data_IF_627215390271
#
_entry.id   IF_627215390271
#
_cell.length_a   1.000
_cell.length_b   1.000
_cell.length_c   1.000
_cell.angle_alpha   90.00
_cell.angle_beta   90.00
_cell.angle_gamma   90.00
#
_symmetry.space_group_name_H-M   'P 1'
#
loop_
_entity.id
_entity.type
_entity.pdbx_description
1 polymer ?
#
# COMPACT_ATOMS: atom_id res chain seq x y z
N UNK A 1 15.12 -30.42 -25.04
CA UNK A 1 13.89 -30.53 -24.21
C UNK A 1 13.68 -29.13 -24.52
N UNK A 2 12.89 -28.37 -24.68
CA UNK A 2 12.41 -26.48 -25.00
C UNK A 2 12.23 -26.35 -23.61
N UNK A 3 13.00 -24.85 -22.82
CA UNK A 3 12.24 -24.61 -21.96
C UNK A 3 10.88 -23.69 -21.69
N UNK A 4 10.05 -24.79 -21.82
CA UNK A 4 8.60 -24.05 -21.68
C UNK A 4 8.39 -23.27 -20.54
N UNK A 5 9.38 -22.52 -19.69
CA UNK A 5 9.22 -22.03 -18.54
C UNK A 5 10.28 -20.57 -18.15
N UNK A 6 10.37 -20.45 -19.15
CA UNK A 6 11.02 -18.97 -18.81
C UNK A 6 9.93 -17.66 -19.08
N UNK A 7 8.85 -17.79 -20.01
CA UNK A 7 7.33 -16.97 -20.24
C UNK A 7 6.84 -16.37 -18.66
N UNK A 8 6.36 -17.52 -18.04
CA UNK A 8 5.91 -17.50 -16.82
C UNK A 8 5.95 -16.87 -15.74
N UNK A 9 7.72 -17.51 -15.67
CA UNK A 9 8.18 -15.87 -14.36
C UNK A 9 8.36 -14.79 -14.72
N UNK A 10 8.39 -14.36 -15.83
CA UNK A 10 8.86 -13.07 -16.02
C UNK A 10 7.14 -12.12 -16.58
N UNK A 11 6.07 -13.05 -17.11
CA UNK A 11 4.79 -12.56 -16.62
C UNK A 11 4.27 -12.43 -15.60
N UNK A 12 4.59 -12.98 -14.13
CA UNK A 12 4.42 -13.26 -12.99
C UNK A 12 5.29 -12.13 -11.96
N UNK A 13 5.81 -11.89 -12.94
CA UNK A 13 7.01 -10.84 -12.21
C UNK A 13 6.22 -9.12 -12.52
N UNK A 14 5.50 -8.91 -13.60
CA UNK A 14 5.42 -7.66 -14.36
C UNK A 14 3.77 -7.58 -13.81
N UNK A 15 2.70 -8.79 -13.19
CA UNK A 15 1.09 -8.31 -12.68
C UNK A 15 1.28 -7.61 -11.71
N UNK A 16 1.80 -7.20 -11.23
CA UNK A 16 1.76 -5.68 -10.01
C UNK A 16 2.09 -4.12 -10.35
N UNK A 17 1.51 -4.07 -11.26
CA UNK A 17 1.70 -2.37 -11.45
C UNK A 17 0.76 -1.98 -10.70
N UNK A 18 0.34 -2.47 -9.33
CA UNK A 18 0.50 -1.29 -8.07
C UNK A 18 1.17 0.21 -8.01
N UNK A 19 0.46 1.31 -7.99
CA UNK A 19 0.92 1.86 -7.10
C UNK A 19 2.03 1.32 -6.07
N UNK A 20 2.83 1.54 -6.14
CA UNK A 20 3.97 0.99 -4.77
C UNK A 20 3.46 2.00 -3.92
N UNK A 21 2.14 2.38 -3.16
CA UNK A 21 1.91 3.30 -1.93
C UNK A 21 2.66 2.55 -0.73
N UNK A 22 3.94 3.76 -0.63
CA UNK A 22 4.80 3.15 0.53
C UNK A 22 3.98 2.62 1.64
N UNK A 23 4.05 1.56 2.33
CA UNK A 23 3.22 1.34 3.59
C UNK A 23 3.23 2.45 5.09
N UNK A 24 5.00 3.23 4.02
CA UNK A 24 4.88 4.55 5.05
C UNK A 24 3.45 6.02 5.17
N UNK A 25 3.28 5.98 3.66
CA UNK A 25 1.82 6.55 3.55
C UNK A 25 0.98 6.43 3.86
N UNK A 26 0.31 5.09 4.10
CA UNK A 26 -0.79 4.31 4.65
C UNK A 26 -0.91 4.02 5.88
N UNK A 27 0.31 4.17 6.78
CA UNK A 27 0.38 4.33 8.23
C UNK A 27 0.35 6.28 8.74
N UNK A 28 1.48 6.97 7.44
CA UNK A 28 0.74 8.06 8.16
C UNK A 28 -0.44 8.92 7.67
N UNK A 29 -0.78 8.55 7.17
CA UNK A 29 -2.50 9.19 7.38
C UNK A 29 -3.47 8.55 7.95
N UNK A 30 -3.28 7.28 8.52
CA UNK A 30 -3.91 6.46 9.50
C UNK A 30 -3.36 7.29 10.81
N UNK A 31 -2.42 7.84 11.82
CA UNK A 31 -2.15 8.32 12.28
C UNK A 31 -3.01 9.75 12.55
N UNK A 32 -2.24 10.40 11.20
CA UNK A 32 -3.33 11.89 11.17
C UNK A 32 -4.56 12.04 11.49
N UNK A 33 -5.72 11.26 10.60
CA UNK A 33 -6.59 10.45 11.19
C UNK A 33 -7.06 10.29 12.41
N UNK A 34 -6.15 9.57 12.85
CA UNK A 34 -6.61 9.15 14.52
C UNK A 34 -6.58 10.60 15.39
N UNK A 35 -5.30 11.38 15.25
CA UNK A 35 -4.96 12.63 15.62
C UNK A 35 -5.76 13.62 15.74
N UNK A 36 -6.44 13.50 14.59
CA UNK A 36 -7.69 14.92 13.98
C UNK A 36 -8.94 14.32 14.99
N UNK A 37 -9.42 13.48 14.96
CA UNK A 37 -10.33 12.13 15.64
C UNK A 37 -10.36 12.83 17.17
N UNK A 38 -9.24 12.72 17.96
CA UNK A 38 -9.02 12.93 19.07
C UNK A 38 -8.70 14.43 19.39
N UNK A 39 -8.58 15.02 18.53
CA UNK A 39 -8.29 17.08 18.80
C UNK A 39 -9.37 17.02 18.55
N UNK A 40 -10.53 16.43 18.10
CA UNK A 40 -11.95 17.01 17.75
C UNK A 40 -12.34 16.84 18.81
N UNK A 41 -12.52 15.25 19.30
CA UNK A 41 -13.34 15.15 20.48
C UNK A 41 -12.72 15.98 21.95
N UNK A 42 -11.68 16.27 21.58
CA UNK A 42 -11.22 17.19 23.08
C UNK A 42 -11.62 18.43 22.60
N UNK A 43 -11.72 19.37 21.60
CA UNK A 43 -12.29 20.80 21.09
C UNK A 43 -13.94 20.67 21.49
N UNK A 44 -14.38 19.73 21.12
CA UNK A 44 -15.82 19.53 21.21
C UNK A 44 -16.70 19.24 22.75
N UNK A 45 -15.56 18.48 23.29
CA UNK A 45 -15.97 18.15 25.21
C UNK A 45 -15.86 19.20 25.71
#
# INVERSE_FOLDING_TARGET
MPATGAGLLRFFEEETPGIRIGPELIVILAIALIVICIVAQLSFT
#
